data_IF_258297699191
#
_entry.id   IF_258297699191
#
_cell.length_a   1.000
_cell.length_b   1.000
_cell.length_c   1.000
_cell.angle_alpha   90.00
_cell.angle_beta   90.00
_cell.angle_gamma   90.00
#
_symmetry.space_group_name_H-M   'P 1'
#
loop_
_entity.id
_entity.type
_entity.pdbx_description
1 polymer ?
#
# COMPACT_ATOMS: atom_id res chain seq x y z
N UNK A 1 71.52 -50.54 7.24
CA UNK A 1 70.07 -50.22 6.50
C UNK A 1 69.64 -49.86 7.86
N UNK A 2 68.47 -48.73 8.05
CA UNK A 2 67.37 -48.02 8.57
C UNK A 2 66.57 -46.63 7.89
N UNK A 3 65.97 -47.11 6.79
CA UNK A 3 65.28 -45.97 5.83
C UNK A 3 63.65 -45.39 7.19
N UNK A 4 63.84 -44.44 8.30
CA UNK A 4 62.75 -43.73 8.69
C UNK A 4 62.09 -42.76 8.04
N UNK A 5 61.28 -43.88 7.57
CA UNK A 5 59.97 -43.04 6.48
C UNK A 5 58.85 -42.43 7.60
N UNK A 6 58.83 -41.00 7.98
CA UNK A 6 58.05 -40.34 8.14
C UNK A 6 57.17 -40.04 7.31
N UNK A 7 55.91 -41.00 7.97
CA UNK A 7 54.74 -40.43 6.68
C UNK A 7 53.97 -38.76 7.46
N UNK A 8 53.97 -38.29 7.01
CA UNK A 8 53.39 -36.58 7.42
C UNK A 8 51.60 -37.13 7.34
N UNK A 9 50.91 -37.72 7.30
CA UNK A 9 49.46 -37.83 6.99
C UNK A 9 49.31 -35.97 7.13
N UNK A 10 49.09 -35.25 6.02
CA UNK A 10 48.24 -33.98 6.13
C UNK A 10 46.91 -33.68 6.16
N UNK A 11 46.16 -34.47 7.03
CA UNK A 11 44.47 -33.82 7.31
C UNK A 11 44.11 -32.79 7.13
N UNK A 12 44.17 -32.23 5.85
CA UNK A 12 43.13 -31.30 5.92
C UNK A 12 41.46 -31.18 5.51
N UNK A 13 41.35 -30.95 6.96
CA UNK A 13 40.15 -30.26 7.48
C UNK A 13 39.56 -29.21 6.53
N UNK A 14 39.45 -29.20 5.41
CA UNK A 14 38.34 -28.26 4.99
C UNK A 14 37.44 -27.59 5.98
N UNK A 15 37.56 -26.76 6.79
CA UNK A 15 36.46 -26.16 7.26
C UNK A 15 36.17 -25.48 6.49
N UNK A 16 34.88 -25.96 5.08
CA UNK A 16 33.79 -24.73 4.75
C UNK A 16 33.33 -24.35 5.52
N UNK A 17 33.55 -23.32 6.35
CA UNK A 17 33.02 -21.90 6.87
C UNK A 17 32.13 -21.51 5.72
N UNK A 18 30.64 -22.86 6.02
CA UNK A 18 29.68 -21.89 5.21
C UNK A 18 29.10 -20.56 5.75
N UNK A 19 29.96 -19.96 4.90
CA UNK A 19 29.15 -17.86 5.00
C UNK A 19 27.89 -18.13 5.59
N UNK A 20 27.62 -18.38 6.28
CA UNK A 20 26.13 -17.50 6.85
C UNK A 20 26.06 -16.02 6.45
N UNK A 21 25.89 -15.59 5.28
CA UNK A 21 25.46 -14.52 4.75
C UNK A 21 24.02 -14.06 5.79
N UNK A 22 24.07 -13.14 6.77
CA UNK A 22 23.18 -13.04 7.85
C UNK A 22 22.24 -12.36 6.80
N UNK A 23 21.23 -12.82 6.51
CA UNK A 23 20.16 -11.89 5.96
C UNK A 23 19.92 -10.93 6.16
N UNK A 24 19.39 -9.89 6.37
CA UNK A 24 18.86 -8.95 7.36
C UNK A 24 17.25 -9.30 7.51
N UNK A 25 16.67 -10.11 8.28
CA UNK A 25 15.39 -9.90 8.27
C UNK A 25 14.74 -8.40 7.88
N UNK A 26 13.53 -8.50 7.29
CA UNK A 26 12.82 -7.27 6.78
C UNK A 26 12.04 -6.65 7.89
N UNK A 27 12.13 -5.60 8.07
CA UNK A 27 10.97 -4.67 9.27
C UNK A 27 9.78 -5.13 8.64
N UNK A 28 8.63 -4.83 9.54
CA UNK A 28 7.06 -5.29 9.20
C UNK A 28 7.03 -4.30 8.38
N UNK A 29 6.80 -3.06 7.50
CA UNK A 29 6.14 -2.16 7.07
C UNK A 29 7.12 -2.79 5.98
N UNK A 30 8.29 -3.43 5.18
CA UNK A 30 8.70 -3.61 4.24
C UNK A 30 8.01 -4.97 3.75
N UNK A 31 7.89 -5.91 4.69
CA UNK A 31 7.66 -7.73 4.08
C UNK A 31 6.10 -7.18 4.55
N UNK A 32 5.35 -6.18 4.51
CA UNK A 32 3.73 -6.22 4.29
C UNK A 32 3.70 -5.38 2.97
N UNK A 33 4.75 -4.35 2.26
CA UNK A 33 4.96 -3.63 1.33
C UNK A 33 4.67 -4.73 -0.10
N UNK A 34 4.44 -3.70 -1.37
CA UNK A 34 4.18 -4.10 -2.28
C UNK A 34 6.00 -4.38 -2.79
N UNK A 35 5.56 -5.50 -3.86
CA UNK A 35 6.98 -6.51 -4.41
C UNK A 35 7.75 -5.24 -4.89
N UNK A 36 7.61 -4.51 -5.35
CA UNK A 36 9.25 -3.37 -5.56
C UNK A 36 9.74 -2.72 -4.58
N UNK A 37 9.27 -2.95 -3.08
CA UNK A 37 9.79 -2.45 -2.36
C UNK A 37 10.37 -3.53 -1.46
N UNK A 38 9.70 -4.85 -1.88
CA UNK A 38 10.26 -5.91 -1.34
C UNK A 38 11.55 -6.05 -2.11
N UNK A 39 11.78 -5.97 -3.42
CA UNK A 39 12.42 -6.06 -3.91
C UNK A 39 13.90 -5.33 -4.41
N UNK A 40 13.89 -3.81 -3.79
CA UNK A 40 14.47 -3.21 -3.06
C UNK A 40 15.52 -3.40 -2.13
N UNK A 41 14.74 -3.94 -1.46
CA UNK A 41 15.35 -4.10 0.40
C UNK A 41 16.12 -5.50 -0.05
N UNK A 42 16.03 -6.42 -0.70
CA UNK A 42 16.67 -7.21 -1.06
C UNK A 42 17.92 -7.48 -1.67
N UNK A 43 17.59 -6.48 -3.23
CA UNK A 43 18.83 -5.65 -3.32
C UNK A 43 19.61 -5.17 -2.52
N UNK A 44 19.69 -4.47 -1.76
CA UNK A 44 20.45 -3.73 -0.86
C UNK A 44 21.78 -5.09 0.05
N UNK A 45 20.70 -5.84 0.69
CA UNK A 45 21.17 -7.39 1.15
C UNK A 45 22.41 -7.50 0.18
N UNK A 46 22.44 -7.76 -1.14
CA UNK A 46 22.88 -7.89 -2.05
C UNK A 46 24.23 -7.03 -2.65
N UNK A 47 24.02 -6.05 -2.18
CA UNK A 47 24.98 -5.06 -2.12
C UNK A 47 24.92 -3.81 -3.62
N UNK A 48 23.27 -3.98 -4.26
CA UNK A 48 22.66 -3.57 -5.12
C UNK A 48 22.07 -2.28 -4.74
N UNK A 49 22.31 -1.11 -5.47
CA UNK A 49 21.49 0.33 -4.95
C UNK A 49 21.02 0.39 -6.39
N UNK A 50 19.59 0.48 -6.58
CA UNK A 50 18.94 0.81 -7.79
C UNK A 50 18.30 1.89 -7.52
N UNK A 51 17.81 2.90 -8.49
CA UNK A 51 17.19 4.08 -8.84
C UNK A 51 16.47 3.64 -10.03
N UNK A 52 16.21 2.41 -10.65
CA UNK A 52 15.08 2.45 -10.94
C UNK A 52 14.70 0.38 -10.54
N UNK A 53 12.91 -0.09 -10.73
CA UNK A 53 13.08 -0.69 -10.48
C UNK A 53 12.10 -1.72 -11.67
N UNK A 54 12.94 -2.66 -11.97
CA UNK A 54 12.55 -3.61 -13.28
C UNK A 54 11.75 -4.31 -12.76
N UNK A 55 10.28 -4.63 -14.10
CA UNK A 55 9.39 -5.62 -13.51
C UNK A 55 8.50 -4.88 -12.95
N UNK A 56 8.51 -3.37 -11.82
CA UNK A 56 7.72 -3.28 -10.94
C UNK A 56 7.30 -1.89 -11.51
N UNK A 57 6.21 -1.59 -12.84
CA UNK A 57 6.34 -0.01 -13.27
C UNK A 57 5.69 0.89 -12.26
N UNK A 58 4.86 0.52 -11.74
CA UNK A 58 3.80 1.35 -10.73
C UNK A 58 4.50 1.92 -9.68
N UNK A 59 5.16 0.93 -9.01
CA UNK A 59 6.29 1.18 -8.21
C UNK A 59 7.93 2.02 -8.43
N UNK A 60 7.88 1.87 -9.90
CA UNK A 60 9.39 2.13 -10.36
C UNK A 60 8.80 3.78 -10.37
N UNK A 61 8.23 4.25 -11.32
CA UNK A 61 7.52 5.75 -11.25
C UNK A 61 7.30 6.17 -9.92
N UNK A 62 6.63 5.31 -8.48
CA UNK A 62 6.49 6.35 -7.45
C UNK A 62 8.15 6.47 -6.79
N UNK A 63 9.01 5.23 -6.57
CA UNK A 63 9.78 5.38 -6.26
C UNK A 63 11.06 6.62 -6.78
N UNK A 64 10.99 6.66 -8.30
CA UNK A 64 11.56 7.93 -9.41
C UNK A 64 11.34 9.01 -8.60
N UNK A 65 10.01 9.65 -8.46
CA UNK A 65 9.47 10.52 -7.77
C UNK A 65 9.85 10.88 -6.77
N UNK A 66 9.73 9.94 -5.77
CA UNK A 66 10.32 10.32 -4.25
C UNK A 66 11.87 10.26 -4.03
N UNK A 67 12.71 10.06 -4.99
CA UNK A 67 14.36 10.10 -4.84
C UNK A 67 14.30 11.07 -5.24
N UNK A 68 13.61 11.58 -6.55
CA UNK A 68 13.79 12.86 -7.19
C UNK A 68 13.13 14.33 -6.31
N UNK A 69 12.55 14.23 -5.69
CA UNK A 69 11.68 14.93 -4.64
C UNK A 69 12.21 14.97 -3.12
N UNK A 70 12.77 14.06 -2.38
CA UNK A 70 12.76 13.63 -1.57
C UNK A 70 14.55 13.11 -1.33
N UNK A 71 15.28 12.52 -1.90
CA UNK A 71 16.10 11.89 -2.16
C UNK A 71 17.29 12.34 -1.61
N UNK A 72 17.67 13.66 -2.49
CA UNK A 72 18.39 14.44 -1.84
C UNK A 72 18.86 15.28 -0.78
N UNK A 73 17.61 15.59 0.18
CA UNK A 73 17.37 15.98 1.37
C UNK A 73 17.72 14.79 2.59
N UNK A 74 16.82 13.75 1.95
CA UNK A 74 17.71 12.27 3.17
C UNK A 74 18.99 11.86 3.00
N UNK A 75 19.91 11.97 1.76
CA UNK A 75 21.37 12.05 1.55
C UNK A 75 22.02 12.65 2.15
N UNK A 76 21.70 13.86 2.43
CA UNK A 76 22.34 14.93 3.02
C UNK A 76 22.07 15.20 4.17
N UNK A 77 21.28 15.04 5.29
CA UNK A 77 20.56 14.73 6.56
C UNK A 77 21.23 13.32 7.16
N UNK A 78 21.54 12.58 6.38
CA UNK A 78 22.40 11.27 7.22
C UNK A 78 23.55 11.39 6.84
N UNK A 79 24.07 12.33 6.17
CA UNK A 79 25.57 12.34 6.14
C UNK A 79 25.96 13.16 6.90
N UNK A 80 25.23 14.55 6.97
CA UNK A 80 25.78 15.76 8.15
C UNK A 80 25.20 15.12 9.54
N UNK A 81 24.42 14.47 9.80
CA UNK A 81 24.64 13.65 10.98
C UNK A 81 25.62 12.71 11.73
N UNK A 82 26.18 12.25 10.35
CA UNK A 82 27.17 11.17 11.10
C UNK A 82 28.56 11.84 10.80
N UNK A 83 28.85 12.37 9.73
CA UNK A 83 30.20 13.21 9.34
C UNK A 83 29.86 14.52 10.05
N UNK A 84 29.26 15.03 10.45
CA UNK A 84 28.70 16.66 10.98
C UNK A 84 29.90 17.82 10.31
N UNK A 85 30.76 17.55 10.54
CA UNK A 85 31.38 18.81 9.38
C UNK A 85 32.84 18.29 8.62
N UNK A 86 33.09 17.19 8.91
CA UNK A 86 33.89 16.43 7.73
C UNK A 86 33.62 16.00 6.60
N UNK A 87 33.25 17.04 5.21
CA UNK A 87 32.38 16.63 4.18
C UNK A 87 33.53 15.52 2.96
N UNK A 88 34.72 15.71 3.46
CA UNK A 88 35.84 14.24 2.75
C UNK A 88 35.64 12.93 3.56
N UNK A 89 35.69 12.74 4.52
CA UNK A 89 34.84 11.51 5.02
C UNK A 89 33.86 11.03 4.48
N UNK A 90 32.44 12.06 4.42
CA UNK A 90 31.42 11.92 4.40
C UNK A 90 31.08 11.25 2.54
N UNK A 91 32.27 11.98 1.62
CA UNK A 91 32.75 11.82 0.18
C UNK A 91 33.07 10.38 0.28
N UNK A 92 34.04 9.81 0.68
CA UNK A 92 35.07 8.87 1.06
C UNK A 92 34.10 7.85 1.09
N UNK A 93 33.27 7.62 2.20
CA UNK A 93 31.88 6.67 2.54
C UNK A 93 30.29 7.04 1.81
N UNK A 94 30.93 7.43 0.57
CA UNK A 94 29.77 7.47 -0.64
C UNK A 94 28.86 8.80 -0.67
N UNK A 95 29.00 9.61 -0.08
CA UNK A 95 28.09 10.74 -0.06
C UNK A 95 27.53 10.89 -1.48
N UNK A 96 28.58 11.36 -2.37
CA UNK A 96 28.91 11.98 -3.58
C UNK A 96 28.44 11.04 -4.54
N UNK A 97 28.61 9.93 -4.34
CA UNK A 97 28.18 8.36 -4.97
C UNK A 97 26.56 8.66 -5.00
N UNK A 98 25.77 8.40 -3.85
CA UNK A 98 24.53 8.33 -3.38
C UNK A 98 23.67 9.61 -3.90
N UNK A 99 24.10 10.85 -3.83
CA UNK A 99 23.41 12.24 -4.68
C UNK A 99 23.98 11.45 -6.14
N UNK A 100 24.63 11.51 -6.69
CA UNK A 100 24.68 11.15 -8.21
C UNK A 100 23.28 10.08 -8.54
N UNK A 101 22.90 9.27 -7.71
CA UNK A 101 22.35 7.82 -8.03
C UNK A 101 21.05 8.60 -7.58
N UNK A 102 20.69 9.15 -6.31
CA UNK A 102 19.21 10.00 -6.21
C UNK A 102 19.25 11.35 -7.90
N UNK A 103 19.84 11.50 -7.90
CA UNK A 103 19.94 13.06 -9.31
C UNK A 103 19.60 12.35 -10.52
N UNK A 104 20.06 11.08 -10.75
CA UNK A 104 19.90 10.70 -11.78
C UNK A 104 21.18 10.85 -12.70
N UNK A 105 22.52 11.29 -12.17
CA UNK A 105 23.53 11.67 -13.23
C UNK A 105 24.23 10.32 -13.42
N UNK A 106 23.69 9.00 -13.13
CA UNK A 106 23.78 7.61 -13.64
C UNK A 106 22.45 6.69 -13.56
N UNK A 107 22.01 6.78 -14.63
CA UNK A 107 21.11 5.50 -15.03
C UNK A 107 21.25 3.90 -14.86
N UNK A 108 21.82 3.86 -13.79
CA UNK A 108 22.18 1.92 -13.19
C UNK A 108 21.60 1.89 -12.49
N UNK A 109 21.50 0.78 -11.74
CA UNK A 109 22.66 0.01 -10.73
C UNK A 109 23.54 0.36 -10.13
N UNK A 110 23.83 0.44 -8.80
CA UNK A 110 24.86 0.57 -8.39
C UNK A 110 25.28 -0.45 -7.78
N UNK A 111 26.51 -1.02 -7.79
CA UNK A 111 27.23 -2.58 -6.87
C UNK A 111 28.03 -1.70 -5.98
N UNK A 112 27.97 -2.39 -4.39
CA UNK A 112 29.16 -1.97 -3.49
C UNK A 112 29.41 -3.08 -2.91
N UNK A 113 30.18 -3.15 -2.11
CA UNK A 113 30.09 -3.98 -1.04
C UNK A 113 29.60 -4.14 0.03
N UNK A 114 28.54 -4.96 0.66
CA UNK A 114 27.66 -4.73 1.31
C UNK A 114 28.39 -4.88 3.37
N UNK A 115 29.27 -5.03 3.32
CA UNK A 115 30.24 -5.33 4.57
C UNK A 115 31.59 -4.06 4.62
N UNK A 116 31.99 -3.57 3.34
CA UNK A 116 32.63 -2.63 3.49
C UNK A 116 32.31 -1.61 3.36
N UNK A 117 30.98 -1.17 2.60
CA UNK A 117 30.40 -0.01 2.09
C UNK A 117 29.03 -0.11 3.57
N UNK A 118 29.47 -0.35 4.36
CA UNK A 118 28.31 -0.19 5.97
C UNK A 118 27.15 1.18 5.70
N UNK A 119 28.00 2.49 5.33
CA UNK A 119 27.70 3.69 5.40
C UNK A 119 26.47 3.95 4.11
N UNK A 120 26.61 3.12 3.22
CA UNK A 120 25.87 2.93 1.94
C UNK A 120 24.86 2.17 1.74
N UNK A 121 24.96 1.10 2.25
CA UNK A 121 23.74 0.47 3.18
C UNK A 121 23.02 0.59 3.84
N UNK A 122 23.21 1.14 4.86
CA UNK A 122 22.19 1.77 5.78
C UNK A 122 21.30 2.56 5.56
N UNK A 123 22.35 3.88 4.60
CA UNK A 123 21.33 5.13 3.96
C UNK A 123 20.50 4.18 2.62
N UNK A 124 20.68 3.02 1.88
CA UNK A 124 19.91 2.90 1.03
C UNK A 124 18.78 2.39 1.76
N UNK A 125 19.28 1.27 3.19
CA UNK A 125 17.72 0.90 3.56
C UNK A 125 17.00 2.11 4.44
N UNK A 126 17.98 3.41 5.05
CA UNK A 126 16.40 4.49 4.84
C UNK A 126 16.09 5.33 4.58
N UNK A 127 16.52 4.74 3.02
CA UNK A 127 15.74 5.86 1.59
C UNK A 127 14.60 4.55 1.59
N UNK A 128 14.94 3.39 1.28
CA UNK A 128 13.56 2.43 1.14
C UNK A 128 12.47 2.56 2.35
N UNK A 129 12.99 2.39 3.61
CA UNK A 129 11.75 2.79 4.78
C UNK A 129 11.11 3.86 4.33
N UNK A 130 11.86 4.92 4.31
CA UNK A 130 11.34 6.14 3.97
C UNK A 130 10.38 5.95 2.86
N UNK A 131 10.66 5.88 1.92
CA UNK A 131 9.99 5.27 0.39
C UNK A 131 8.54 4.31 1.10
N UNK A 132 8.90 3.32 1.70
CA UNK A 132 7.54 2.31 2.57
C UNK A 132 6.60 3.27 2.68
N UNK A 133 7.29 4.45 3.72
CA UNK A 133 6.22 4.93 4.75
C UNK A 133 5.41 5.90 3.68
N UNK A 134 5.83 6.55 3.00
CA UNK A 134 5.00 7.33 1.88
C UNK A 134 3.98 7.03 1.18
N UNK A 135 4.40 5.43 0.80
CA UNK A 135 3.68 4.44 0.04
C UNK A 135 2.33 3.86 0.65
N UNK A 136 2.98 3.37 1.89
CA UNK A 136 1.63 3.07 3.16
C UNK A 136 0.83 4.06 2.76
N UNK A 137 0.95 5.55 3.34
CA UNK A 137 0.59 6.68 3.51
C UNK A 137 -0.46 6.68 2.46
N UNK A 138 0.15 7.10 1.20
CA UNK A 138 -1.05 6.79 0.21
C UNK A 138 -1.63 5.81 0.01
N UNK A 139 -1.48 4.50 0.44
CA UNK A 139 -2.50 3.28 0.41
C UNK A 139 -3.58 3.54 1.18
N UNK A 140 -3.15 3.62 2.44
CA UNK A 140 -4.30 4.28 3.94
C UNK A 140 -5.14 5.76 2.92
N UNK A 141 -4.69 6.42 2.28
CA UNK A 141 -5.48 7.77 1.99
C UNK A 141 -6.42 7.29 0.89
N UNK A 142 -5.90 6.49 -0.19
CA UNK A 142 -7.18 5.75 -0.95
C UNK A 142 -7.92 4.95 -0.53
N UNK A 143 -7.49 4.25 0.33
CA UNK A 143 -8.43 3.43 0.79
C UNK A 143 -9.44 3.96 1.74
N UNK A 144 -8.92 5.25 2.49
CA UNK A 144 -10.07 6.25 2.88
C UNK A 144 -10.89 6.83 2.00
N UNK A 145 -10.22 7.29 0.37
CA UNK A 145 -11.40 7.80 -0.21
C UNK A 145 -12.26 6.80 -0.91
N UNK A 146 -11.85 5.43 -0.96
CA UNK A 146 -12.96 4.81 -1.24
C UNK A 146 -13.91 4.17 -1.00
N UNK A 147 -13.97 4.25 0.82
CA UNK A 147 -14.69 4.03 1.77
C UNK A 147 -15.40 5.36 1.54
N UNK A 148 -14.98 6.40 1.54
CA UNK A 148 -15.68 7.79 1.47
C UNK A 148 -17.20 7.44 0.20
N UNK A 149 -16.44 6.93 -0.50
CA UNK A 149 -17.30 7.04 -2.09
C UNK A 149 -18.49 5.84 -1.88
N UNK A 150 -18.38 4.74 -1.61
CA UNK A 150 -19.25 3.53 -0.84
C UNK A 150 -19.93 4.02 -0.16
N UNK A 151 -20.14 4.97 0.45
CA UNK A 151 -21.00 5.12 1.73
C UNK A 151 -21.43 6.33 1.27
N UNK A 152 -20.91 7.58 0.46
CA UNK A 152 -21.91 8.55 -0.24
C UNK A 152 -22.63 7.86 -1.27
N UNK A 153 -22.28 6.79 -1.62
CA UNK A 153 -23.55 5.83 -2.77
C UNK A 153 -24.77 5.12 -2.34
N UNK A 154 -23.92 4.15 -1.06
CA UNK A 154 -24.76 3.58 -0.10
C UNK A 154 -26.32 5.23 0.21
N UNK A 155 -25.54 6.01 0.97
CA UNK A 155 -26.77 6.65 1.39
C UNK A 155 -27.49 7.15 0.21
N UNK A 156 -26.99 7.73 -0.73
CA UNK A 156 -27.92 7.97 -2.17
C UNK A 156 -29.00 6.90 -2.46
N UNK A 157 -28.70 5.68 -2.20
CA UNK A 157 -29.41 4.65 -2.64
C UNK A 157 -30.61 4.49 -1.35
N UNK A 158 -30.15 4.57 -0.27
CA UNK A 158 -31.19 4.91 1.23
C UNK A 158 -32.27 5.59 0.41
N UNK A 159 -32.02 7.02 0.43
CA UNK A 159 -32.68 8.58 0.01
C UNK A 159 -33.54 7.91 -0.98
N UNK A 160 -33.25 6.99 -1.88
CA UNK A 160 -33.53 6.88 -3.07
C UNK A 160 -34.53 5.74 -3.01
N UNK A 161 -34.47 4.93 -2.28
CA UNK A 161 -35.67 4.01 -2.09
C UNK A 161 -36.43 4.51 -1.06
N UNK A 162 -36.25 5.54 0.32
CA UNK A 162 -36.72 5.86 1.01
C UNK A 162 -38.04 7.14 0.38
N UNK A 163 -37.51 7.57 -0.94
CA UNK A 163 -38.57 8.67 -1.82
C UNK A 163 -39.33 7.74 -2.29
N UNK A 164 -39.08 6.53 -2.61
CA UNK A 164 -39.78 5.23 -3.76
C UNK A 164 -40.95 4.78 -2.82
N UNK A 165 -40.46 4.52 -1.82
CA UNK A 165 -41.45 4.02 -0.64
C UNK A 165 -42.46 5.09 -0.47
N UNK A 166 -41.81 6.51 -0.33
CA UNK A 166 -42.92 7.42 0.34
C UNK A 166 -43.58 7.79 -1.15
N UNK A 167 -43.45 7.26 -2.42
CA UNK A 167 -44.34 7.55 -3.66
C UNK A 167 -45.16 7.02 -3.40
N UNK A 168 -44.81 5.41 -3.13
CA UNK A 168 -45.56 4.20 -2.91
C UNK A 168 -46.87 4.16 -2.21
N UNK A 169 -46.60 4.66 -1.09
CA UNK A 169 -47.38 5.30 -0.24
C UNK A 169 -48.33 5.73 -0.15
N UNK A 170 -47.73 7.21 -0.80
CA UNK A 170 -49.13 8.20 -1.37
C UNK A 170 -49.90 7.92 -2.58
N UNK A 171 -49.55 7.20 -3.62
CA UNK A 171 -50.45 6.64 -4.48
C UNK A 171 -51.49 5.42 -3.90
N UNK A 172 -51.05 4.78 -2.63
CA UNK A 172 -52.23 3.50 -2.04
C UNK A 172 -52.73 4.98 -1.40
N UNK A 173 -52.42 5.72 -0.57
CA UNK A 173 -53.12 6.44 0.28
C UNK A 173 -54.29 7.06 -1.19
N UNK A 174 -54.51 7.25 -2.28
CA UNK A 174 -54.91 8.08 -3.13
C UNK A 174 -56.41 7.07 -3.13
N UNK A 175 -55.74 5.07 -3.76
CA UNK A 175 -56.60 4.43 -4.32
C UNK A 175 -57.83 4.13 -3.06
N UNK A 176 -57.03 4.19 -1.95
CA UNK A 176 -57.76 3.79 -0.52
C UNK A 176 -59.05 4.91 -0.34
N UNK A 177 -58.97 6.48 -1.01
CA UNK A 177 -59.78 7.42 -0.27
C UNK A 177 -60.62 7.29 -1.89
N UNK A 178 -60.76 6.58 -2.92
CA UNK A 178 -61.10 6.40 -4.18
C UNK A 178 -62.23 5.60 -3.83
N UNK A 179 -61.79 4.41 -3.27
CA UNK A 179 -63.18 3.66 -3.03
C UNK A 179 -64.05 3.52 -1.49
N UNK A 180 -63.51 4.40 -0.76
CA UNK A 180 -64.57 4.64 0.30
C UNK A 180 -65.86 5.58 -0.23
N UNK A 181 -65.55 6.11 -1.36
CA UNK A 181 -66.58 7.33 -1.62
C UNK A 181 -67.64 6.47 -2.41
N UNK A 182 -67.09 5.29 -3.10
CA UNK A 182 -68.05 4.65 -4.03
C UNK A 182 -68.46 3.41 -3.28
N UNK A 183 -68.54 3.33 -1.95
CA UNK A 183 -68.88 2.36 -1.32
C UNK A 183 -70.53 2.84 -0.51
N UNK A 184 -70.54 4.32 -0.93
CA UNK A 184 -71.52 5.16 0.21
C UNK A 184 -72.71 5.17 -0.72
N UNK A 185 -72.37 5.56 -2.00
CA UNK A 185 -73.69 5.75 -3.11
C UNK A 185 -74.88 4.09 -3.27
N UNK A 186 -73.71 3.50 -3.36
CA UNK A 186 -74.66 1.86 -3.42
C UNK A 186 -75.54 1.50 -2.24
N UNK A 187 -75.92 1.85 -0.88
CA UNK A 187 -76.68 1.49 0.02
C UNK A 187 -78.33 2.23 0.11
N UNK A 188 -78.29 3.53 -0.54
CA UNK A 188 -79.25 4.34 -0.13
C UNK A 188 -80.41 4.22 -1.30
N UNK A 189 -80.17 2.99 -2.27
CA UNK A 189 -81.03 2.75 -3.07
C UNK A 189 -82.32 1.08 -2.63
N UNK A 190 -81.32 0.92 -1.79
CA UNK A 190 -82.58 -0.50 -1.28
C UNK A 190 -83.82 -0.56 0.02
N UNK A 191 -84.32 0.74 0.11
CA UNK A 191 -85.07 0.94 1.50
C UNK A 191 -86.32 1.34 1.42
N UNK A 192 -86.86 1.67 -0.48
CA UNK A 192 -88.47 1.44 0.07
C UNK A 192 -89.18 0.71 -0.69
N UNK A 193 -88.96 -0.47 -0.31
CA UNK A 193 -90.16 -1.55 -0.77
C UNK A 193 -90.78 -2.06 0.26
N UNK A 194 -91.41 -1.13 0.86
CA UNK A 194 -92.73 -1.92 2.22
C UNK A 194 -94.13 -2.27 1.43
N UNK A 195 -94.78 -3.76 2.18
CA UNK A 195 -95.43 -4.30 1.78
C UNK A 195 -96.83 -3.81 2.27
N UNK A 196 -97.30 -4.17 0.99
CA UNK A 196 -98.89 -3.98 0.97
C UNK A 196 -99.48 -4.95 1.84
N UNK A 197 -99.89 -3.80 3.73
CA UNK A 197 -100.97 -5.02 3.99
C UNK A 197 -102.28 -4.43 3.67
N UNK A 198 -103.19 -5.42 2.68
CA UNK A 198 -104.43 -5.13 2.84
C UNK A 198 -105.11 -5.62 3.86
N UNK A 199 -105.80 -5.35 5.30
CA UNK A 199 -107.48 -6.10 5.51
C UNK A 199 -107.98 -5.15 5.73
N UNK A 200 -109.91 -5.09 5.60
CA UNK A 200 -110.73 -5.35 6.14
C UNK A 200 -111.16 -4.31 7.23
#
# INVERSE_FOLDING_TARGET
>A
MAKVLFAVGMVILILSSALQVVRSVPPPLIRQSEAGIKFLWDSVDKGEFWNHIPGHPSTDSAWIGFLRDEGQFQVNNYYSRRFQTNEDDASLNGKSFALSMVRYERNAIHKFNPRENTYVRALAKLLISQFAKVRNKEAVVGQGHRLSDDLARIRQEEEARRAELAARNRDWGRDLSLSSWRGHEGEQQMSEGGPSESLR
#
